data_IF_346388447978
#
_entry.id   IF_346388447978
#
_cell.length_a   1.000
_cell.length_b   1.000
_cell.length_c   1.000
_cell.angle_alpha   90.00
_cell.angle_beta   90.00
_cell.angle_gamma   90.00
#
_symmetry.space_group_name_H-M   'P 1'
#
loop_
_entity.id
_entity.type
_entity.pdbx_description
1 polymer ?
#
# COMPACT_ATOMS: atom_id res chain seq x y z
N UNK A 1 -4.01 -15.19 3.99
CA UNK A 1 -4.12 -14.13 4.17
C UNK A 1 -4.74 -13.20 3.73
N UNK A 2 -4.80 -12.85 2.02
CA UNK A 2 -5.51 -12.09 1.18
C UNK A 2 -6.85 -12.34 1.10
N UNK A 3 -7.60 -13.32 1.48
CA UNK A 3 -9.09 -13.42 1.73
C UNK A 3 -9.30 -12.81 3.45
N UNK A 4 -8.43 -12.43 4.44
CA UNK A 4 -8.75 -11.63 5.64
C UNK A 4 -8.81 -10.09 4.97
N UNK A 5 -7.49 -9.90 4.27
CA UNK A 5 -8.00 -8.12 3.70
C UNK A 5 -8.74 -7.94 2.65
N UNK A 6 -9.56 -8.99 2.20
CA UNK A 6 -10.44 -8.84 0.90
C UNK A 6 -9.87 -8.03 -0.29
N UNK A 7 -8.41 -8.39 -0.42
CA UNK A 7 -7.94 -8.30 -1.43
C UNK A 7 -7.67 -9.69 -2.61
N UNK A 8 -7.42 -9.61 -3.77
CA UNK A 8 -6.85 -10.36 -4.73
C UNK A 8 -5.60 -11.08 -4.73
N UNK A 9 -4.83 -10.25 -4.61
CA UNK A 9 -3.41 -10.82 -4.83
C UNK A 9 -2.19 -10.03 -3.51
N UNK A 10 -1.70 -10.91 -2.48
CA UNK A 10 -0.79 -10.31 -1.11
C UNK A 10 0.79 -10.37 -1.71
N UNK A 11 1.47 -9.22 -1.87
CA UNK A 11 3.28 -9.92 -1.75
C UNK A 11 3.78 -9.09 -0.58
N UNK A 12 4.90 -9.66 -0.16
CA UNK A 12 5.79 -8.85 1.08
C UNK A 12 6.35 -8.19 0.63
N UNK A 13 7.09 -7.24 2.03
CA UNK A 13 8.21 -6.16 1.07
C UNK A 13 9.04 -6.55 0.06
N UNK A 14 10.02 -7.82 0.77
CA UNK A 14 10.94 -8.57 0.01
C UNK A 14 10.42 -8.66 -1.84
N UNK A 15 9.58 -9.05 -1.73
CA UNK A 15 8.81 -9.33 -3.17
C UNK A 15 8.26 -8.07 -3.79
N UNK A 16 7.44 -7.00 -3.19
CA UNK A 16 7.11 -5.68 -3.65
C UNK A 16 8.97 -4.97 -4.25
N UNK A 17 10.00 -4.99 -3.28
CA UNK A 17 11.16 -4.30 -3.92
C UNK A 17 11.76 -5.25 -5.17
N UNK A 18 11.36 -6.49 -5.26
CA UNK A 18 12.29 -6.73 -6.41
C UNK A 18 11.36 -6.79 -7.98
N UNK A 19 10.23 -6.39 -8.09
CA UNK A 19 9.37 -6.20 -8.94
C UNK A 19 9.33 -5.18 -9.77
N UNK A 20 9.34 -4.95 -10.77
CA UNK A 20 9.82 -3.84 -11.97
C UNK A 20 9.13 -2.58 -11.71
N UNK A 21 9.54 -1.87 -12.17
CA UNK A 21 8.79 -0.38 -11.67
C UNK A 21 7.55 -0.29 -12.51
N UNK A 22 6.78 -1.33 -12.99
CA UNK A 22 5.77 -1.83 -13.88
C UNK A 22 4.46 -2.32 -13.10
N UNK A 23 4.63 -2.09 -11.86
CA UNK A 23 3.78 -2.93 -10.50
C UNK A 23 3.23 -1.74 -9.86
N UNK A 24 1.77 -1.26 -9.95
CA UNK A 24 1.30 -0.98 -8.47
C UNK A 24 0.95 -1.39 -7.81
N UNK A 25 1.70 -1.32 -5.87
CA UNK A 25 1.57 -1.70 -4.93
C UNK A 25 0.73 -0.50 -4.22
N UNK A 26 -0.57 -1.68 -3.19
CA UNK A 26 -0.42 -0.66 -1.89
C UNK A 26 -0.14 -1.29 -0.76
N UNK A 27 0.50 -0.42 0.00
CA UNK A 27 0.65 -1.20 1.29
C UNK A 27 -0.60 -1.17 2.42
N UNK A 28 -0.59 -2.24 3.05
CA UNK A 28 -1.66 -2.62 3.82
C UNK A 28 -1.54 -2.68 5.26
N UNK A 29 -0.38 -3.41 5.84
CA UNK A 29 -0.62 -3.80 7.20
C UNK A 29 1.27 -4.74 7.28
N UNK A 30 1.38 -4.60 8.57
CA UNK A 30 2.26 -5.13 9.43
C UNK A 30 2.21 -6.11 10.24
N UNK A 31 2.36 -7.82 8.90
CA UNK A 31 2.05 -8.97 9.11
C UNK A 31 3.03 -9.82 10.58
N UNK A 32 2.85 -10.33 11.60
CA UNK A 32 3.41 -11.44 12.32
C UNK A 32 4.25 -12.54 11.13
N UNK A 33 4.99 -13.27 10.43
CA UNK A 33 4.50 -14.57 9.86
C UNK A 33 5.15 -15.65 11.06
N UNK A 34 4.33 -16.63 10.71
CA UNK A 34 5.18 -18.14 11.30
C UNK A 34 6.57 -18.30 11.03
N UNK A 35 7.11 -18.25 12.03
CA UNK A 35 8.79 -18.58 11.48
C UNK A 35 9.66 -17.17 11.10
N UNK A 36 8.92 -16.30 11.37
CA UNK A 36 10.13 -14.91 10.80
C UNK A 36 10.38 -14.38 12.65
N UNK A 37 11.10 -13.69 12.33
CA UNK A 37 11.82 -12.89 13.85
C UNK A 37 10.93 -10.94 13.88
N UNK A 38 11.12 -11.01 12.49
CA UNK A 38 10.53 -9.78 12.83
C UNK A 38 9.31 -10.04 12.00
N UNK A 39 7.95 -8.83 12.33
CA UNK A 39 6.85 -8.44 11.40
C UNK A 39 7.13 -8.09 10.10
N UNK A 40 6.55 -8.58 8.75
CA UNK A 40 6.69 -7.75 7.56
C UNK A 40 5.85 -7.49 6.93
N UNK A 41 5.97 -6.27 6.06
CA UNK A 41 4.93 -5.20 5.85
C UNK A 41 4.65 -6.27 4.45
N UNK A 42 3.28 -5.95 4.78
CA UNK A 42 2.03 -6.38 2.99
C UNK A 42 1.65 -5.84 2.25
N UNK A 43 1.64 -5.62 1.57
CA UNK A 43 0.90 -4.77 -0.23
C UNK A 43 0.13 -5.41 -1.11
N UNK A 44 -0.84 -5.32 -1.32
CA UNK A 44 -2.12 -5.36 -2.54
C UNK A 44 -1.45 -5.09 -4.04
N UNK A 45 -0.92 -6.15 -4.63
CA UNK A 45 -1.02 -5.93 -6.04
C UNK A 45 -2.09 -5.23 -6.79
N UNK A 46 -2.08 -4.11 -7.33
CA UNK A 46 -3.49 -3.21 -8.08
C UNK A 46 -3.39 -3.68 -9.11
N UNK A 47 -2.16 -3.15 -10.22
CA UNK A 47 -2.16 -3.42 -11.38
C UNK A 47 -0.79 -3.57 -11.64
N UNK A 48 -0.41 -3.56 -13.03
CA UNK A 48 0.19 -3.63 -14.21
C UNK A 48 0.08 -2.87 -15.21
N UNK A 49 0.95 -1.75 -15.55
CA UNK A 49 1.06 -0.89 -16.02
C UNK A 49 2.27 -0.68 -17.35
N UNK A 50 1.78 -0.29 -18.56
CA UNK A 50 2.44 -0.94 -19.99
C UNK A 50 3.62 0.37 -19.74
N UNK A 51 3.92 1.21 -18.83
CA UNK A 51 5.07 2.06 -18.30
C UNK A 51 5.70 2.45 -17.03
N UNK A 52 6.02 3.44 -16.74
CA UNK A 52 6.41 3.81 -15.21
C UNK A 52 5.39 3.87 -14.23
N UNK A 53 5.48 2.81 -12.79
CA UNK A 53 4.49 3.05 -11.94
C UNK A 53 4.26 3.82 -11.48
N UNK A 54 5.18 4.70 -11.28
CA UNK A 54 5.15 6.59 -10.65
C UNK A 54 4.32 7.32 -11.18
N UNK A 55 4.45 7.24 -13.01
CA UNK A 55 3.79 8.07 -13.85
C UNK A 55 2.37 7.86 -13.80
N UNK A 56 1.54 6.90 -13.76
CA UNK A 56 0.66 6.37 -14.03
C UNK A 56 -0.41 6.81 -13.22
N UNK A 57 -2.15 7.39 -13.90
CA UNK A 57 -2.98 7.93 -13.35
C UNK A 57 -3.17 8.05 -11.64
N UNK A 58 -3.48 6.36 -11.78
CA UNK A 58 -3.57 6.00 -10.23
C UNK A 58 -2.76 5.69 -8.83
N UNK A 59 -1.36 6.19 -9.22
CA UNK A 59 -0.17 6.40 -8.49
C UNK A 59 -0.51 7.67 -7.59
N UNK A 60 -0.89 8.92 -8.28
CA UNK A 60 -1.18 9.71 -6.92
C UNK A 60 -2.20 10.05 -6.19
N UNK A 61 -3.67 8.62 -6.06
CA UNK A 61 -4.51 8.80 -5.60
C UNK A 61 -3.99 7.38 -4.48
N UNK A 62 -2.98 5.99 -4.81
CA UNK A 62 -2.22 5.34 -3.97
C UNK A 62 -1.56 6.56 -3.06
N UNK A 63 -0.68 7.53 -3.80
CA UNK A 63 0.13 8.23 -2.44
C UNK A 63 -0.84 8.88 -1.30
N UNK A 64 -2.32 9.76 -1.94
CA UNK A 64 -2.75 9.59 -0.18
C UNK A 64 -3.28 8.86 0.46
N UNK A 65 -3.51 7.78 -0.36
CA UNK A 65 -3.90 6.74 0.83
C UNK A 65 -2.56 6.02 1.78
N UNK A 66 -1.25 6.36 1.05
CA UNK A 66 0.08 6.22 1.82
C UNK A 66 0.39 6.81 2.84
N UNK A 67 0.10 8.36 2.26
CA UNK A 67 0.00 9.39 3.16
C UNK A 67 -0.70 9.93 4.67
N UNK A 68 -1.81 9.13 4.33
CA UNK A 68 -3.18 9.38 5.28
C UNK A 68 -2.71 8.12 6.32
N UNK A 69 -2.09 7.00 5.49
CA UNK A 69 -1.92 5.67 6.71
C UNK A 69 -0.51 6.26 7.72
N UNK A 70 0.43 6.45 6.87
CA UNK A 70 1.46 7.16 7.59
C UNK A 70 1.09 8.18 8.49
N UNK A 71 0.36 9.16 8.39
CA UNK A 71 -0.29 10.15 9.08
C UNK A 71 -0.58 9.55 10.45
N UNK A 72 -1.70 8.70 10.24
CA UNK A 72 -2.40 7.66 10.74
C UNK A 72 -1.30 7.14 12.01
N UNK A 73 -0.64 6.08 11.43
CA UNK A 73 0.79 5.82 12.46
C UNK A 73 1.36 6.45 13.26
N UNK A 74 1.55 7.68 12.95
CA UNK A 74 2.24 9.53 13.85
C UNK A 74 1.49 9.95 14.47
N UNK A 75 0.14 9.38 14.65
CA UNK A 75 -0.97 9.83 15.43
C UNK A 75 -1.34 11.21 15.51
N UNK A 76 -0.87 11.73 13.70
CA UNK A 76 -0.97 13.24 13.32
C UNK A 76 -2.60 12.79 12.91
N UNK A 77 -3.87 12.58 13.71
CA UNK A 77 -4.78 11.96 13.37
C UNK A 77 -5.70 13.01 12.08
N UNK A 78 -5.86 14.94 12.60
CA UNK A 78 -6.37 15.56 11.81
C UNK A 78 -5.43 15.66 10.36
N UNK A 79 -4.53 15.21 10.09
CA UNK A 79 -3.79 14.80 8.61
C UNK A 79 -4.31 13.74 8.37
N UNK A 80 -4.25 12.72 8.78
CA UNK A 80 -4.42 11.51 8.32
C UNK A 80 -6.16 11.65 7.73
N UNK A 81 -7.10 12.08 8.74
CA UNK A 81 -8.22 12.09 8.29
C UNK A 81 -8.77 12.78 7.09
N UNK A 82 -7.72 13.80 6.77
CA UNK A 82 -8.00 14.80 5.92
C UNK A 82 -7.41 14.65 4.56
N UNK A 83 -6.90 13.72 4.76
CA UNK A 83 -5.72 13.00 3.58
C UNK A 83 -6.72 11.73 2.79
N UNK A 84 -7.29 10.95 4.25
CA UNK A 84 -8.30 9.99 4.16
C UNK A 84 -9.48 10.39 3.34
N UNK A 85 -10.08 11.18 3.44
CA UNK A 85 -11.62 11.91 3.18
C UNK A 85 -10.55 12.28 1.66
N UNK A 86 -9.65 13.05 1.26
CA UNK A 86 -9.33 13.73 -0.26
C UNK A 86 -9.24 12.28 -0.88
N UNK A 87 -8.85 11.13 -0.64
CA UNK A 87 -8.58 9.53 -1.22
C UNK A 87 -10.01 9.00 -1.35
N UNK A 88 -11.01 9.14 -0.64
CA UNK A 88 -12.21 8.90 -0.69
C UNK A 88 -13.29 9.90 -1.19
N UNK A 89 -12.72 10.75 -1.51
CA UNK A 89 -13.98 11.57 -2.56
C UNK A 89 -13.81 11.75 -3.92
N UNK A 90 -12.42 10.45 -4.71
CA UNK A 90 -12.37 9.97 -5.76
C UNK A 90 -13.06 9.33 -6.65
#
# INVERSE_FOLDING_TARGET
LAKHYGVGTLCSDATRTTLPNTFLCRKLDLVKVKGKEEAVWVYELIDEVSGPADLHPLSRYLQLYHDALEAFHRRDFVKAIHLANSYLAQ
#
